data_IF_191823938212
#
_entry.id   IF_191823938212
#
_cell.length_a   1.000
_cell.length_b   1.000
_cell.length_c   1.000
_cell.angle_alpha   90.00
_cell.angle_beta   90.00
_cell.angle_gamma   90.00
#
_symmetry.space_group_name_H-M   'P 1'
#
loop_
_entity.id
_entity.type
_entity.pdbx_description
1 polymer ?
#
# COMPACT_ATOMS: atom_id res chain seq x y z
N UNK A 1 -22.30 5.72 20.19
CA UNK A 1 -21.78 5.35 18.91
C UNK A 1 -21.85 3.89 19.06
N UNK A 2 -22.54 3.52 18.05
CA UNK A 2 -22.19 1.25 17.51
C UNK A 2 -20.88 1.56 17.28
N UNK A 3 -20.40 0.73 17.33
CA UNK A 3 -19.26 0.15 16.95
C UNK A 3 -18.75 -0.71 15.89
N UNK A 4 -18.39 -0.70 14.74
CA UNK A 4 -18.32 -2.38 14.11
C UNK A 4 -17.35 -3.16 14.05
N UNK A 5 -17.49 -3.70 14.38
CA UNK A 5 -16.98 -5.30 15.15
C UNK A 5 -15.62 -5.38 14.20
N UNK A 6 -14.26 -5.96 14.54
CA UNK A 6 -13.46 -6.21 13.22
C UNK A 6 -13.98 -7.75 12.55
N UNK A 7 -14.61 -8.53 13.15
CA UNK A 7 -15.24 -9.43 12.19
C UNK A 7 -16.47 -9.29 11.12
N UNK A 8 -16.78 -7.93 11.05
CA UNK A 8 -17.65 -7.70 10.35
C UNK A 8 -17.13 -8.11 8.68
N UNK A 9 -18.11 -8.24 8.09
CA UNK A 9 -18.22 -8.89 6.42
C UNK A 9 -17.84 -7.89 5.46
N UNK A 10 -17.00 -8.05 4.84
CA UNK A 10 -16.27 -7.34 3.88
C UNK A 10 -17.47 -7.13 2.44
N UNK A 11 -17.48 -5.68 2.30
CA UNK A 11 -18.13 -5.60 0.77
C UNK A 11 -19.53 -6.11 0.34
N UNK A 12 -20.14 -6.34 2.03
CA UNK A 12 -21.47 -6.82 2.32
C UNK A 12 -22.35 -5.81 3.59
N UNK A 13 -23.83 -5.56 3.01
CA UNK A 13 -24.33 -4.61 3.32
C UNK A 13 -24.41 -5.55 5.11
N UNK A 14 -24.39 -4.70 5.87
CA UNK A 14 -24.96 -5.30 7.60
C UNK A 14 -26.74 -3.91 8.00
N UNK A 15 -27.42 -4.67 7.56
CA UNK A 15 -28.49 -4.09 7.67
C UNK A 15 -28.77 -3.82 9.57
N UNK A 16 -29.30 -2.38 9.87
CA UNK A 16 -29.18 -2.12 11.33
C UNK A 16 -31.36 -1.59 10.87
N UNK A 17 -31.98 -2.32 11.89
CA UNK A 17 -33.21 -2.12 11.86
C UNK A 17 -33.84 -1.63 13.06
N UNK A 18 -34.53 -0.46 13.04
CA UNK A 18 -35.11 0.73 14.46
C UNK A 18 -36.32 0.99 13.87
N UNK A 19 -37.27 0.93 15.34
CA UNK A 19 -38.90 0.98 15.59
C UNK A 19 -38.99 1.19 16.71
N UNK A 20 -39.92 1.85 16.84
CA UNK A 20 -40.50 1.82 18.07
C UNK A 20 -41.88 1.53 17.82
N UNK A 21 -41.79 1.09 19.47
CA UNK A 21 -43.09 0.02 19.65
C UNK A 21 -44.13 0.85 21.27
N UNK A 22 -45.10 1.03 21.02
CA UNK A 22 -46.25 2.01 21.55
C UNK A 22 -46.96 1.20 21.67
N UNK A 23 -47.99 1.50 23.45
CA UNK A 23 -49.38 0.53 23.66
C UNK A 23 -48.59 -1.09 23.61
N UNK A 24 -49.68 -1.89 24.13
CA UNK A 24 -49.33 -3.24 23.89
C UNK A 24 -49.19 -3.61 22.48
N UNK A 25 -49.57 -3.01 21.69
CA UNK A 25 -49.86 -3.96 20.37
C UNK A 25 -49.11 -3.67 19.46
N UNK A 26 -48.97 -1.93 19.47
CA UNK A 26 -48.35 -0.83 18.26
C UNK A 26 -47.39 -0.83 18.06
N UNK A 27 -46.58 -0.65 16.53
CA UNK A 27 -45.19 -0.57 16.11
C UNK A 27 -45.27 0.70 15.03
N UNK A 28 -44.72 1.46 15.50
CA UNK A 28 -44.12 2.16 14.14
C UNK A 28 -43.48 1.20 12.78
N UNK A 29 -43.53 2.31 11.70
CA UNK A 29 -42.93 1.78 10.47
C UNK A 29 -41.54 1.15 10.81
N UNK A 30 -41.03 0.26 10.46
CA UNK A 30 -39.32 -0.04 10.70
C UNK A 30 -38.51 0.71 9.55
N UNK A 31 -37.69 1.47 10.07
CA UNK A 31 -36.57 2.29 9.42
C UNK A 31 -35.40 1.10 8.96
N UNK A 32 -35.06 0.93 7.92
CA UNK A 32 -33.61 0.52 7.77
C UNK A 32 -32.81 1.11 7.05
N UNK A 33 -31.33 0.88 8.02
CA UNK A 33 -30.12 1.60 7.46
C UNK A 33 -28.99 0.57 7.05
N UNK A 34 -28.11 0.38 6.40
CA UNK A 34 -27.13 -0.32 6.00
C UNK A 34 -25.68 0.21 6.09
N UNK A 35 -24.87 -0.50 6.97
CA UNK A 35 -23.52 0.09 7.03
C UNK A 35 -22.60 -0.63 6.29
N UNK A 36 -21.30 -0.78 5.61
CA UNK A 36 -20.47 -1.23 4.95
C UNK A 36 -18.98 -1.28 5.50
N UNK A 37 -18.34 -2.30 5.30
CA UNK A 37 -16.79 -2.28 5.60
C UNK A 37 -16.28 -2.61 4.03
N UNK A 38 -15.24 -1.85 3.70
CA UNK A 38 -14.86 -2.32 2.16
C UNK A 38 -12.97 -2.54 2.40
N UNK A 39 -13.06 -3.17 1.18
CA UNK A 39 -11.53 -3.71 0.89
C UNK A 39 -10.70 -2.85 -0.48
N UNK A 40 -9.98 -3.03 0.36
CA UNK A 40 -8.66 -2.70 -1.17
C UNK A 40 -8.17 -3.66 -1.43
N UNK A 41 -7.82 -4.38 -2.72
CA UNK A 41 -6.72 -5.06 -3.26
C UNK A 41 -5.48 -4.47 -3.49
N UNK A 42 -4.60 -4.50 -3.58
CA UNK A 42 -3.40 -3.83 -3.68
C UNK A 42 -2.32 -4.81 -4.56
N UNK A 43 -1.99 -4.68 -5.84
CA UNK A 43 -1.20 -5.16 -6.42
C UNK A 43 0.11 -4.74 -7.00
N UNK A 44 1.25 -5.22 -6.40
CA UNK A 44 2.42 -4.73 -6.29
C UNK A 44 3.41 -5.61 -7.46
N UNK A 45 4.18 -4.71 -8.62
CA UNK A 45 4.70 -5.32 -9.80
C UNK A 45 5.60 -4.69 -10.11
N UNK A 46 6.40 -4.90 -11.25
CA UNK A 46 7.43 -4.63 -12.27
C UNK A 46 6.63 -4.80 -14.11
N UNK A 47 7.26 -4.09 -14.85
CA UNK A 47 7.12 -4.36 -16.15
C UNK A 47 8.47 -4.27 -16.53
N UNK A 48 7.90 -6.20 -17.23
CA UNK A 48 9.42 -6.60 -18.10
C UNK A 48 8.56 -6.72 -19.17
N UNK A 49 9.52 -5.70 -19.88
CA UNK A 49 9.39 -5.94 -21.74
C UNK A 49 7.41 -6.10 -21.77
N UNK A 50 6.81 -5.01 -21.15
CA UNK A 50 5.14 -4.85 -21.30
C UNK A 50 4.16 -5.54 -20.14
N UNK A 51 5.09 -7.10 -19.73
CA UNK A 51 4.28 -7.66 -18.80
C UNK A 51 4.66 -7.54 -17.36
N UNK A 52 3.42 -7.88 -16.26
CA UNK A 52 3.35 -7.39 -14.93
C UNK A 52 3.92 -8.54 -14.46
N UNK A 53 5.01 -8.44 -13.93
CA UNK A 53 5.62 -9.36 -12.85
C UNK A 53 5.68 -8.62 -11.51
N UNK A 54 4.54 -10.06 -10.80
CA UNK A 54 4.44 -9.90 -9.26
C UNK A 54 5.81 -9.47 -8.64
N UNK A 55 5.69 -9.02 -7.58
CA UNK A 55 6.71 -8.47 -6.40
C UNK A 55 6.38 -8.50 -4.83
N UNK A 56 7.05 -9.36 -4.51
CA UNK A 56 7.27 -9.48 -3.40
C UNK A 56 7.93 -9.02 -2.40
N UNK A 57 7.60 -8.74 -1.15
CA UNK A 57 8.38 -8.08 0.01
C UNK A 57 8.42 -6.62 -0.13
N UNK A 58 7.57 -5.88 -0.79
CA UNK A 58 7.43 -4.61 -0.59
C UNK A 58 6.56 -4.32 0.47
N UNK A 59 7.16 -2.77 1.34
CA UNK A 59 6.63 -2.98 2.79
C UNK A 59 5.56 -1.83 2.13
N UNK A 60 4.55 -1.15 3.03
CA UNK A 60 3.59 0.14 3.02
C UNK A 60 2.98 -0.05 4.35
N UNK A 61 2.78 1.26 3.85
CA UNK A 61 1.57 2.15 5.74
C UNK A 61 0.55 2.67 4.59
N UNK A 62 -0.74 2.58 5.52
CA UNK A 62 -1.53 3.03 4.92
C UNK A 62 -2.58 4.36 5.82
N UNK A 63 -2.79 5.39 5.50
CA UNK A 63 -3.00 6.52 6.42
C UNK A 63 -4.36 6.79 6.20
N UNK A 64 -4.98 7.97 6.77
CA UNK A 64 -6.01 8.58 6.52
C UNK A 64 -5.61 9.92 6.35
N UNK A 65 -4.31 10.75 6.71
CA UNK A 65 -3.63 11.81 5.92
C UNK A 65 -2.82 11.76 5.35
N UNK A 66 -2.28 12.45 4.54
CA UNK A 66 -1.63 12.64 3.48
C UNK A 66 0.19 12.76 3.79
N UNK A 67 0.01 13.50 5.28
CA UNK A 67 1.19 13.40 6.41
C UNK A 67 1.24 12.41 6.67
N UNK A 68 0.83 11.37 7.10
CA UNK A 68 1.47 10.16 8.04
C UNK A 68 1.70 10.52 9.40
N UNK A 69 0.63 11.54 9.72
CA UNK A 69 0.84 12.28 11.08
C UNK A 69 0.18 11.12 12.25
N UNK A 70 1.13 10.75 12.83
CA UNK A 70 0.74 9.66 14.47
C UNK A 70 -0.90 9.59 14.83
N UNK A 71 -0.87 8.97 14.64
CA UNK A 71 -3.13 8.57 14.98
C UNK A 71 -3.30 8.57 13.87
N UNK A 72 -3.25 8.87 12.59
CA UNK A 72 -3.88 8.64 11.78
C UNK A 72 -3.49 7.40 10.49
N UNK A 73 -2.23 7.23 10.55
CA UNK A 73 -1.21 5.99 10.51
C UNK A 73 -2.58 4.99 11.22
N UNK A 74 -2.75 3.76 9.90
CA UNK A 74 -3.95 2.90 10.35
C UNK A 74 -2.88 1.41 10.99
N UNK A 75 -3.36 0.81 11.79
CA UNK A 75 -3.08 -0.35 12.51
C UNK A 75 -3.89 -1.58 11.52
N UNK A 76 -3.30 -2.93 11.42
CA UNK A 76 -3.89 -3.83 10.68
C UNK A 76 -3.82 -5.08 11.61
N UNK A 77 -4.17 -5.99 12.06
CA UNK A 77 -4.08 -7.50 12.05
C UNK A 77 -4.18 -8.57 10.72
N UNK A 78 -3.22 -9.60 10.81
CA UNK A 78 -3.06 -9.96 9.51
C UNK A 78 -2.72 -11.40 9.86
N UNK A 79 -4.02 -12.26 8.44
CA UNK A 79 -3.57 -13.47 8.17
C UNK A 79 -2.77 -13.81 6.44
N UNK A 80 -1.77 -14.21 6.60
CA UNK A 80 -0.77 -14.07 5.32
C UNK A 80 -1.06 -13.02 4.89
N UNK A 81 -1.33 -12.47 3.69
CA UNK A 81 -1.91 -11.30 2.70
C UNK A 81 -2.74 -10.35 2.94
N UNK A 82 -3.96 -11.42 3.75
CA UNK A 82 -5.20 -10.55 4.37
C UNK A 82 -4.77 -9.52 5.22
N UNK A 83 -4.98 -8.30 5.46
CA UNK A 83 -4.88 -7.72 6.33
C UNK A 83 -6.42 -6.47 6.69
N UNK A 84 -6.69 -6.70 7.89
CA UNK A 84 -7.71 -5.98 8.39
C UNK A 84 -7.35 -4.94 10.08
N UNK A 85 -8.17 -4.10 8.96
CA UNK A 85 -8.13 -3.03 10.31
C UNK A 85 -8.57 -3.03 11.58
N UNK A 86 -7.54 -2.95 12.27
CA UNK A 86 -7.88 -3.01 13.68
C UNK A 86 -7.74 -1.34 14.25
N UNK A 87 -8.74 -1.37 15.60
CA UNK A 87 -9.11 0.15 16.22
C UNK A 87 -7.85 0.53 16.98
N UNK A 88 -7.50 -1.40 17.58
CA UNK A 88 -6.45 -1.50 19.12
C UNK A 88 -5.70 -2.57 18.94
N UNK A 89 -4.66 -2.18 18.83
CA UNK A 89 -3.41 -3.21 18.51
C UNK A 89 -3.00 -3.40 17.30
N UNK A 90 -2.53 -4.75 16.83
CA UNK A 90 -2.30 -5.21 15.45
C UNK A 90 -0.78 -4.22 15.09
N UNK A 91 -0.20 -3.88 13.79
CA UNK A 91 0.77 -3.09 13.60
C UNK A 91 0.12 -2.46 12.03
N UNK A 92 1.52 -1.56 11.77
CA UNK A 92 1.12 -0.73 10.83
C UNK A 92 1.68 -1.62 9.39
N UNK A 93 2.81 -2.17 9.59
CA UNK A 93 2.79 -2.45 8.09
C UNK A 93 2.61 -3.56 7.26
N UNK A 94 2.16 -3.40 6.02
CA UNK A 94 1.35 -4.21 4.95
C UNK A 94 2.59 -4.55 4.33
N UNK A 95 2.82 -6.08 3.51
CA UNK A 95 3.53 -6.56 3.08
C UNK A 95 3.23 -6.74 1.33
N UNK A 96 3.79 -6.96 0.38
CA UNK A 96 3.31 -7.75 -0.02
C UNK A 96 3.56 -9.52 -0.68
N UNK A 97 2.97 -10.36 -0.76
CA UNK A 97 3.10 -11.60 -0.94
C UNK A 97 3.44 -12.37 -1.91
N UNK A 98 3.73 -13.45 -2.04
CA UNK A 98 4.84 -13.72 -3.38
C UNK A 98 4.05 -13.92 -5.27
N UNK A 99 2.61 -13.41 -5.06
CA UNK A 99 1.90 -12.94 -5.91
C UNK A 99 1.65 -11.33 -5.90
N UNK A 100 2.59 -10.76 -5.08
CA UNK A 100 2.31 -9.11 -5.57
C UNK A 100 1.26 -8.63 -4.69
N UNK A 101 0.10 -9.29 -3.89
CA UNK A 101 -1.03 -9.10 -3.28
C UNK A 101 -0.73 -8.50 -1.86
N UNK A 102 -1.84 -7.61 -2.04
CA UNK A 102 -1.96 -6.98 -0.31
C UNK A 102 -3.16 -6.84 -0.30
N UNK A 103 -4.67 -7.56 0.53
CA UNK A 103 -5.56 -7.81 0.50
C UNK A 103 -6.28 -6.15 2.40
N UNK A 104 -6.20 -5.58 1.47
CA UNK A 104 -6.64 -4.38 2.62
C UNK A 104 -8.25 -4.82 3.01
N UNK A 105 -8.87 -4.93 4.24
CA UNK A 105 -9.80 -4.82 4.86
C UNK A 105 -10.20 -4.29 6.08
N UNK A 106 -12.15 -3.70 6.02
CA UNK A 106 -12.56 -3.24 7.45
C UNK A 106 -12.76 -1.80 6.93
N UNK A 107 -12.21 -1.26 6.14
CA UNK A 107 -11.92 0.04 5.93
C UNK A 107 -13.83 0.42 5.40
N UNK A 108 -13.47 1.76 6.35
CA UNK A 108 -14.89 2.60 5.62
C UNK A 108 -14.96 3.53 4.74
N UNK A 109 -16.12 4.04 4.13
CA UNK A 109 -15.92 5.10 3.01
C UNK A 109 -15.08 6.16 3.40
N UNK A 110 -14.01 6.42 2.57
CA UNK A 110 -12.82 7.64 3.14
C UNK A 110 -11.85 8.17 1.63
N UNK A 111 -11.45 8.66 1.93
CA UNK A 111 -9.86 8.98 1.38
C UNK A 111 -8.51 8.27 2.31
N UNK A 112 -7.59 7.53 1.96
CA UNK A 112 -6.45 7.08 1.83
C UNK A 112 -5.41 7.02 1.54
N UNK A 113 -4.34 7.08 1.77
CA UNK A 113 -2.98 7.66 1.59
C UNK A 113 -2.12 6.37 1.73
N UNK A 114 -1.54 5.43 0.76
CA UNK A 114 -0.26 4.07 0.63
C UNK A 114 0.71 4.84 0.08
N UNK A 115 1.75 4.37 1.26
CA UNK A 115 3.29 5.16 0.87
C UNK A 115 3.51 3.43 1.55
N UNK A 116 4.72 3.66 0.44
CA UNK A 116 5.87 2.58 0.10
C UNK A 116 6.80 2.95 0.94
N UNK A 117 7.21 2.15 1.89
CA UNK A 117 7.91 1.91 2.96
C UNK A 117 9.66 1.76 3.22
N UNK A 118 9.35 0.58 2.22
CA UNK A 118 10.51 -0.36 1.58
C UNK A 118 10.28 -1.13 0.05
N UNK A 119 10.84 -0.66 -0.64
CA UNK A 119 11.21 -1.54 -2.00
C UNK A 119 11.50 -2.68 -1.66
N UNK A 120 11.22 -4.25 -2.49
CA UNK A 120 11.94 -5.02 -2.91
C UNK A 120 13.74 -4.68 -3.04
N UNK A 121 14.04 -5.57 -2.78
CA UNK A 121 15.59 -5.51 -3.04
C UNK A 121 16.00 -5.31 -4.72
N UNK A 122 16.81 -4.58 -5.14
CA UNK A 122 17.04 -4.25 -6.08
C UNK A 122 16.03 -3.18 -7.36
N UNK A 123 15.11 -3.08 -6.17
CA UNK A 123 13.85 -1.72 -6.75
C UNK A 123 14.31 -0.56 -6.68
N UNK A 124 13.68 0.59 -7.21
CA UNK A 124 13.63 1.70 -6.69
C UNK A 124 11.93 2.10 -5.74
N UNK A 125 12.75 2.64 -4.63
CA UNK A 125 11.37 2.86 -4.20
C UNK A 125 10.43 4.17 -4.82
N UNK A 126 9.07 3.98 -4.36
CA UNK A 126 8.07 4.77 -4.82
C UNK A 126 7.47 5.93 -3.76
N UNK A 127 8.37 7.16 -4.05
CA UNK A 127 8.76 8.61 -3.34
C UNK A 127 7.32 9.09 -2.78
N UNK A 128 6.18 8.96 -4.19
CA UNK A 128 5.18 9.57 -3.34
C UNK A 128 3.87 8.71 -3.29
N UNK A 129 3.53 9.04 -2.19
CA UNK A 129 1.79 8.12 -1.72
C UNK A 129 1.10 8.07 -3.11
N UNK A 130 0.26 7.20 -3.26
CA UNK A 130 -0.82 6.82 -3.28
C UNK A 130 -2.26 7.44 -2.95
N UNK A 131 -3.18 7.97 -3.57
CA UNK A 131 -3.95 8.92 -3.11
C UNK A 131 -5.13 7.65 -3.85
N UNK A 132 -6.06 7.05 -2.69
CA UNK A 132 -7.33 6.01 -2.74
C UNK A 132 -8.54 6.89 -2.25
N UNK A 133 -9.24 6.66 -2.96
CA UNK A 133 -10.41 6.94 -2.42
C UNK A 133 -11.86 6.15 -2.50
N UNK A 134 -12.52 5.59 -1.40
CA UNK A 134 -13.11 4.10 -1.28
C UNK A 134 -14.59 4.87 -1.15
N UNK A 135 -15.53 4.57 -1.85
CA UNK A 135 -16.78 4.75 -1.76
C UNK A 135 -17.85 3.51 -2.12
N UNK A 136 -19.05 3.79 -1.32
CA UNK A 136 -20.37 2.53 -1.58
C UNK A 136 -20.25 3.26 -2.91
N UNK A 137 -21.37 2.25 -3.72
CA UNK A 137 -21.85 2.40 -4.74
C UNK A 137 -23.52 2.57 -4.59
N UNK A 138 -24.18 3.52 -4.38
CA UNK A 138 -25.51 3.20 -3.93
C UNK A 138 -26.73 2.01 -4.56
N UNK A 139 -26.45 2.05 -5.87
CA UNK A 139 -27.65 1.36 -6.42
C UNK A 139 -26.67 -0.21 -5.93
N UNK A 140 -25.91 -0.76 -6.23
CA UNK A 140 -25.34 -1.89 -6.13
C UNK A 140 -24.55 -2.26 -4.76
N UNK A 141 -24.30 -1.28 -3.99
CA UNK A 141 -24.30 -1.64 -2.52
C UNK A 141 -22.53 -2.51 -2.53
N UNK A 142 -21.73 -1.80 -4.10
CA UNK A 142 -20.51 -2.65 -3.57
C UNK A 142 -19.69 -1.17 -3.68
N UNK A 143 -18.20 -1.71 -3.23
CA UNK A 143 -16.74 -0.85 -3.01
C UNK A 143 -17.15 -0.19 -4.65
N UNK A 144 -16.49 1.08 -4.12
CA UNK A 144 -15.75 1.63 -5.60
C UNK A 144 -14.39 2.38 -5.48
N UNK A 145 -13.29 1.81 -5.71
CA UNK A 145 -12.12 2.49 -5.47
C UNK A 145 -11.85 3.13 -6.46
N UNK A 146 -11.17 4.26 -6.84
CA UNK A 146 -10.63 5.15 -6.84
C UNK A 146 -9.34 5.67 -6.92
N UNK A 147 -8.23 5.44 -8.20
CA UNK A 147 -7.01 6.16 -7.51
C UNK A 147 -7.01 7.80 -8.32
N UNK A 148 -6.24 8.80 -7.59
CA UNK A 148 -6.11 9.39 -7.74
C UNK A 148 -4.88 9.92 -8.35
N UNK A 149 -4.46 10.38 -9.60
CA UNK A 149 -3.60 10.94 -10.08
C UNK A 149 -3.16 12.21 -10.32
N UNK A 150 -2.72 13.34 -9.70
CA UNK A 150 -2.50 14.85 -9.91
C UNK A 150 -3.75 15.39 -10.08
N UNK A 151 -4.46 14.82 -9.36
CA UNK A 151 -6.27 15.66 -9.74
C UNK A 151 -7.35 15.00 -10.15
N UNK A 152 -6.95 13.74 -10.79
CA UNK A 152 -7.94 13.39 -11.62
C UNK A 152 -8.31 11.82 -10.68
N UNK A 153 -9.07 11.30 -10.80
CA UNK A 153 -9.91 10.41 -9.86
C UNK A 153 -10.18 9.52 -10.83
N UNK A 154 -9.45 8.18 -11.23
CA UNK A 154 -9.88 6.88 -11.79
C UNK A 154 -10.68 5.78 -10.98
N UNK A 155 -11.60 5.09 -11.45
CA UNK A 155 -12.12 3.42 -10.77
C UNK A 155 -11.29 2.62 -11.34
N UNK A 156 -10.72 1.79 -10.44
CA UNK A 156 -10.07 0.89 -10.37
C UNK A 156 -10.33 -0.65 -9.62
N UNK A 157 -10.42 -1.87 -10.08
CA UNK A 157 -10.57 -2.71 -9.82
C UNK A 157 -9.46 -3.23 -8.32
N UNK A 158 -8.06 -2.63 -8.57
CA UNK A 158 -7.38 -2.92 -7.79
C UNK A 158 -6.50 -1.74 -8.09
N UNK A 159 -5.80 -1.40 -7.14
CA UNK A 159 -4.74 -0.37 -6.99
C UNK A 159 -3.24 -1.14 -7.28
N UNK A 160 -2.77 -0.44 -8.32
CA UNK A 160 -1.49 -1.18 -9.11
C UNK A 160 -0.64 -0.31 -8.65
N UNK A 161 0.75 -1.01 -8.19
CA UNK A 161 1.97 -0.35 -7.87
C UNK A 161 3.02 -0.74 -8.68
N UNK A 162 3.55 -0.49 -9.15
CA UNK A 162 4.90 -0.15 -9.81
C UNK A 162 6.20 0.37 -9.37
N UNK A 163 6.98 -0.67 -9.27
CA UNK A 163 8.67 -0.46 -9.00
C UNK A 163 9.53 -0.70 -10.07
N UNK A 164 10.33 0.23 -10.39
CA UNK A 164 11.49 -0.14 -11.26
C UNK A 164 12.45 -0.63 -11.11
N UNK A 165 12.92 -1.03 -11.70
CA UNK A 165 14.46 -1.91 -11.71
C UNK A 165 15.56 -0.43 -11.02
N UNK A 166 16.10 -1.02 -9.80
CA UNK A 166 17.46 0.50 -9.68
C UNK A 166 18.29 0.25 -10.77
N UNK A 167 18.74 1.06 -11.10
CA UNK A 167 20.19 1.28 -12.34
C UNK A 167 20.92 0.65 -11.32
N UNK A 168 21.84 -0.57 -11.46
CA UNK A 168 23.08 -1.11 -11.12
C UNK A 168 23.71 0.41 -11.34
N UNK A 169 24.03 1.20 -10.43
CA UNK A 169 25.56 2.13 -10.66
C UNK A 169 26.68 0.96 -11.36
N UNK A 170 27.24 1.62 -12.00
CA UNK A 170 28.87 0.63 -12.20
C UNK A 170 29.29 0.61 -11.31
N UNK A 171 29.39 -0.66 -10.58
CA UNK A 171 30.75 -0.51 -9.70
C UNK A 171 32.06 -0.39 -10.57
N UNK A 172 31.86 1.23 -10.03
CA UNK A 172 33.42 2.27 -10.51
C UNK A 172 34.17 1.79 -9.49
N UNK A 173 34.25 0.64 -8.86
CA UNK A 173 35.16 0.35 -8.05
C UNK A 173 36.40 -1.05 -8.33
N UNK A 174 35.93 -1.73 -9.41
CA UNK A 174 36.81 -3.16 -9.70
C UNK A 174 37.60 -2.95 -10.61
N UNK A 175 38.01 -2.39 -11.39
CA UNK A 175 38.89 -2.74 -12.67
C UNK A 175 39.96 -1.72 -12.67
N UNK A 176 39.27 -0.22 -12.73
CA UNK A 176 39.51 0.92 -12.55
C UNK A 176 40.66 1.61 -11.76
N UNK A 177 40.32 1.20 -10.32
CA UNK A 177 41.14 1.88 -9.27
C UNK A 177 42.27 0.88 -9.19
N UNK A 178 42.52 -0.33 -9.16
CA UNK A 178 43.31 -0.90 -9.72
C UNK A 178 44.50 -1.01 -10.48
N UNK A 179 43.58 -0.98 -11.92
CA UNK A 179 44.62 -0.12 -12.91
C UNK A 179 45.31 1.35 -12.86
N UNK A 180 44.80 2.16 -11.89
CA UNK A 180 45.22 3.59 -12.19
C UNK A 180 46.23 3.42 -10.70
N UNK A 181 46.25 1.94 -9.79
CA UNK A 181 47.14 2.13 -8.50
C UNK A 181 48.23 1.56 -9.03
N UNK A 182 47.67 0.11 -10.41
CA UNK A 182 49.51 -0.20 -10.75
C UNK A 182 50.35 0.55 -11.87
N UNK A 183 49.71 1.25 -12.86
CA UNK A 183 50.19 1.94 -13.29
C UNK A 183 51.07 3.19 -12.43
N UNK A 184 49.97 3.64 -11.82
CA UNK A 184 50.71 4.89 -10.52
C UNK A 184 51.84 4.25 -10.01
N UNK A 185 52.03 3.19 -9.50
CA UNK A 185 53.20 2.90 -8.82
C UNK A 185 54.71 2.35 -9.52
N UNK A 186 53.98 2.01 -10.77
CA UNK A 186 55.39 2.05 -11.87
C UNK A 186 55.55 3.23 -12.38
N UNK A 187 54.92 4.21 -12.61
CA UNK A 187 55.39 5.43 -12.97
C UNK A 187 56.58 5.99 -11.37
N UNK A 188 56.06 5.90 -10.79
CA UNK A 188 56.64 6.32 -9.09
C UNK A 188 58.61 6.00 -9.30
N UNK A 189 57.92 4.61 -9.43
CA UNK A 189 59.51 3.69 -9.79
C UNK A 189 60.31 4.06 -10.70
N UNK A 190 60.14 3.90 -11.69
CA UNK A 190 60.33 4.89 -12.58
C UNK A 190 61.06 5.40 -12.53
N UNK A 191 60.34 7.05 -12.34
CA UNK A 191 61.10 8.19 -11.60
C UNK A 191 62.13 7.99 -10.79
N UNK A 192 62.38 7.19 -10.08
CA UNK A 192 63.31 6.74 -8.74
C UNK A 192 64.76 6.41 -9.08
N UNK A 193 64.49 5.45 -10.36
CA UNK A 193 65.94 5.39 -11.21
C UNK A 193 66.48 5.97 -12.32
N UNK A 194 66.14 7.07 -12.40
CA UNK A 194 66.30 8.28 -13.30
C UNK A 194 67.21 9.38 -12.24
N UNK A 195 67.22 9.14 -11.36
CA UNK A 195 67.97 10.07 -9.98
C UNK A 195 69.28 10.01 -9.23
N UNK A 196 69.66 8.51 -9.87
CA UNK A 196 70.96 8.20 -9.88
C UNK A 196 72.10 8.11 -11.27
#
# INVERSE_FOLDING_TARGET
MAQVKETAPIDTAMPNTAYLTYGEHSKSEEVKTNTYTWGIPVFKYTSNAGAKEALAGAKFILSTDSNFTEGNVLNFTNTGNTYRYASTGGNNELVSAEDGMISINGLKSGTYYLKETKAPDGYNLLKTPIKIIVTGDAATGKPVIKVDTNGTATVVKKVEVQNNKGSLLPSTGGMGTTLIYVVGSILVLASGIVLF
#
